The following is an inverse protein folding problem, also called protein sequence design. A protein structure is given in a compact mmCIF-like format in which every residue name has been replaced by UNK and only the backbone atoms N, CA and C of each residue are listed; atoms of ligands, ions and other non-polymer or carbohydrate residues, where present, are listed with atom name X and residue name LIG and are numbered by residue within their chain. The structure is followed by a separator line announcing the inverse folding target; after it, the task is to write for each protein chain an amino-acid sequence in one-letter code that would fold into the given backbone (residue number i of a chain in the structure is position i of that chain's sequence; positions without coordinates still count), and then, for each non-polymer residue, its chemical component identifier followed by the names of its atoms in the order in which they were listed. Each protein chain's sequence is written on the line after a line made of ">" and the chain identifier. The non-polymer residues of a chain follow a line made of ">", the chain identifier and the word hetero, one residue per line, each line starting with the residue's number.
data_IF_566763451984
#
_entry.id   IF_566763451984
#
_cell.length_a   1.000
_cell.length_b   1.000
_cell.length_c   1.000
_cell.angle_alpha   90.00
_cell.angle_beta   90.00
_cell.angle_gamma   90.00
#
_symmetry.space_group_name_H-M   'P 1'
#
loop_
_entity.id
_entity.type
_entity.pdbx_description
1 polymer ?
#
# COMPACT_ATOMS: atom_id res chain seq x y z
N UNK A 1 -1.73 -75.93 5.82
CA UNK A 1 -2.22 -76.10 4.27
C UNK A 1 -3.11 -75.02 4.39
N UNK A 2 -3.05 -73.66 3.96
CA UNK A 2 -2.95 -73.43 2.39
C UNK A 2 -2.89 -71.87 2.04
N UNK A 3 -1.74 -71.09 1.92
CA UNK A 3 -2.02 -70.49 1.19
C UNK A 3 -2.93 -69.86 0.56
N UNK A 4 -2.69 -67.99 0.70
CA UNK A 4 -3.49 -67.10 -0.36
C UNK A 4 -2.52 -66.36 -0.69
N UNK A 5 -2.32 -65.71 -2.10
CA UNK A 5 -0.94 -65.23 -2.80
C UNK A 5 -1.87 -63.69 -2.79
N UNK A 6 -1.59 -62.73 -2.71
CA UNK A 6 -1.29 -61.80 -4.22
C UNK A 6 -2.96 -61.01 -4.23
N UNK A 7 -3.02 -59.99 -4.45
CA UNK A 7 -3.77 -58.40 -5.01
C UNK A 7 -4.18 -57.71 -4.57
N UNK A 8 -3.98 -56.76 -4.89
CA UNK A 8 -4.49 -55.36 -5.27
C UNK A 8 -3.93 -54.11 -5.86
N UNK A 9 -3.98 -54.04 -7.19
CA UNK A 9 -3.04 -53.00 -7.77
C UNK A 9 -3.91 -51.54 -6.87
N UNK A 10 -2.82 -50.93 -7.15
CA UNK A 10 -2.92 -49.68 -6.45
C UNK A 10 -3.55 -48.58 -7.87
N UNK A 11 -4.64 -48.04 -8.31
CA UNK A 11 -5.17 -47.04 -9.28
C UNK A 11 -5.69 -46.03 -8.33
N UNK A 12 -4.36 -45.06 -8.28
CA UNK A 12 -4.98 -43.63 -7.44
C UNK A 12 -5.78 -43.06 -8.90
N UNK A 13 -6.43 -42.82 -8.86
CA UNK A 13 -7.51 -41.82 -9.69
C UNK A 13 -7.42 -40.75 -8.51
N UNK A 14 -6.62 -39.61 -9.20
CA UNK A 14 -6.70 -38.28 -8.79
C UNK A 14 -8.36 -37.20 -9.36
N UNK A 15 -8.98 -37.20 -8.96
CA UNK A 15 -10.41 -35.91 -9.46
C UNK A 15 -9.15 -34.36 -9.71
N UNK A 16 -9.12 -34.34 -10.99
CA UNK A 16 -8.43 -32.94 -11.20
C UNK A 16 -9.82 -32.09 -11.09
N UNK A 17 -10.16 -31.57 -9.91
CA UNK A 17 -11.51 -30.11 -10.01
C UNK A 17 -10.70 -28.96 -10.07
N UNK A 18 -10.76 -28.64 -11.47
CA UNK A 18 -10.77 -27.08 -11.88
C UNK A 18 -11.46 -26.36 -11.15
N UNK A 19 -11.53 -25.73 -10.23
CA UNK A 19 -12.41 -24.44 -9.57
C UNK A 19 -12.01 -23.57 -10.38
N UNK A 20 -12.44 -23.24 -11.50
CA UNK A 20 -12.33 -21.51 -12.59
C UNK A 20 -13.43 -20.70 -11.78
N UNK A 21 -12.85 -20.52 -11.09
CA UNK A 21 -13.36 -18.69 -10.68
C UNK A 21 -12.45 -17.73 -10.44
N UNK A 22 -12.20 -17.42 -11.70
CA UNK A 22 -11.48 -16.49 -12.46
C UNK A 22 -12.52 -14.76 -12.60
N UNK A 23 -13.11 -14.15 -10.91
CA UNK A 23 -13.61 -13.07 -11.28
C UNK A 23 -12.51 -11.62 -11.68
N UNK A 24 -12.88 -11.80 -12.75
CA UNK A 24 -11.83 -10.45 -13.12
C UNK A 24 -12.63 -9.03 -12.82
N UNK A 25 -12.39 -8.93 -11.53
CA UNK A 25 -12.64 -7.68 -11.20
C UNK A 25 -12.49 -6.35 -12.36
N UNK A 26 -13.12 -5.77 -12.85
CA UNK A 26 -12.65 -4.98 -14.13
C UNK A 26 -12.62 -3.43 -13.56
N UNK A 27 -11.51 -2.98 -13.71
CA UNK A 27 -11.34 -1.99 -12.58
C UNK A 27 -11.94 -1.02 -13.34
N UNK A 28 -12.75 -0.16 -12.49
CA UNK A 28 -13.32 0.94 -12.72
C UNK A 28 -12.53 2.19 -11.96
N UNK A 29 -11.77 3.05 -12.04
CA UNK A 29 -10.98 3.81 -11.75
C UNK A 29 -12.10 4.72 -11.30
N UNK A 30 -13.06 4.97 -10.37
CA UNK A 30 -13.41 6.06 -9.09
C UNK A 30 -12.25 6.78 -8.93
N UNK A 31 -11.36 7.53 -8.65
CA UNK A 31 -10.57 8.23 -8.01
C UNK A 31 -11.97 9.12 -7.22
N UNK A 32 -12.38 8.34 -6.36
CA UNK A 32 -12.74 9.11 -5.12
C UNK A 32 -12.06 9.26 -4.06
N UNK A 33 -11.46 10.46 -3.86
CA UNK A 33 -10.96 11.15 -2.71
C UNK A 33 -11.25 10.64 -1.36
N UNK A 34 -10.97 9.45 -1.03
CA UNK A 34 -11.00 8.94 0.48
C UNK A 34 -10.28 9.95 0.95
N UNK A 35 -10.15 10.66 1.08
CA UNK A 35 -9.09 11.74 1.70
C UNK A 35 -9.19 12.17 3.70
N UNK A 36 -10.68 11.25 3.86
CA UNK A 36 -11.06 11.46 5.45
C UNK A 36 -11.94 10.05 5.32
N UNK A 37 -11.40 9.81 6.87
CA UNK A 37 -11.70 8.33 7.42
C UNK A 37 -11.09 7.03 6.66
N UNK A 38 -10.34 6.43 7.50
CA UNK A 38 -10.67 5.18 8.94
C UNK A 38 -9.92 5.68 9.74
N UNK A 39 -10.08 5.66 11.17
CA UNK A 39 -9.51 5.17 12.25
C UNK A 39 -8.08 4.68 12.30
N UNK A 40 -7.36 5.79 12.16
CA UNK A 40 -6.07 5.06 11.69
C UNK A 40 -4.92 5.76 13.33
N UNK A 41 -4.72 5.05 14.17
CA UNK A 41 -3.78 5.48 15.46
C UNK A 41 -2.41 6.22 14.74
N UNK A 42 -2.45 7.91 15.58
CA UNK A 42 -1.49 8.80 14.86
C UNK A 42 -1.48 9.91 15.36
N UNK A 43 -0.51 10.86 15.72
CA UNK A 43 -1.13 12.41 15.73
C UNK A 43 -1.51 13.04 14.94
N UNK A 44 -3.22 12.90 15.18
CA UNK A 44 -3.80 13.90 14.03
C UNK A 44 -3.82 15.44 14.52
N UNK A 45 -4.23 16.16 13.33
CA UNK A 45 -4.63 17.72 13.39
C UNK A 45 -5.01 17.81 14.82
N UNK A 46 -6.02 16.95 15.38
CA UNK A 46 -7.14 17.34 16.54
C UNK A 46 -6.19 16.91 17.79
N UNK A 47 -6.14 15.80 17.76
CA UNK A 47 -5.36 15.27 18.85
C UNK A 47 -4.52 16.42 19.62
N UNK A 48 -2.96 16.68 18.19
CA UNK A 48 -1.96 17.74 18.64
C UNK A 48 -2.86 18.99 19.44
N UNK A 49 -3.86 19.42 18.84
CA UNK A 49 -4.90 20.89 19.31
C UNK A 49 -4.99 20.59 21.15
N UNK A 50 -5.61 19.53 21.24
CA UNK A 50 -5.54 19.27 22.52
C UNK A 50 -4.55 18.68 23.62
N UNK A 51 -3.46 18.26 23.07
CA UNK A 51 -2.31 18.03 23.93
C UNK A 51 -1.67 19.64 24.55
N UNK A 52 -2.03 20.87 24.37
CA UNK A 52 -1.78 22.09 24.68
C UNK A 52 -0.32 22.49 24.79
N UNK A 53 0.13 22.56 23.50
CA UNK A 53 1.70 22.19 22.82
C UNK A 53 1.48 24.23 23.37
N UNK A 54 3.12 24.10 24.06
CA UNK A 54 4.00 25.57 24.25
C UNK A 54 4.15 25.73 22.67
N UNK A 55 4.64 27.13 22.62
CA UNK A 55 4.76 28.02 21.25
C UNK A 55 6.24 27.11 21.21
N UNK A 56 6.96 27.14 21.84
CA UNK A 56 8.71 26.13 21.67
C UNK A 56 8.11 24.84 20.46
N UNK A 57 7.59 24.20 21.52
CA UNK A 57 7.03 22.70 21.13
C UNK A 57 6.26 22.71 19.59
N UNK A 58 5.69 23.78 19.36
CA UNK A 58 4.95 23.76 17.90
C UNK A 58 6.24 24.05 16.75
N UNK A 59 6.78 25.23 17.07
CA UNK A 59 7.80 25.65 16.02
C UNK A 59 8.51 24.38 16.03
N UNK A 60 9.29 23.28 17.14
CA UNK A 60 10.18 22.13 17.02
C UNK A 60 9.23 21.12 15.77
N UNK A 61 7.87 21.06 16.18
CA UNK A 61 7.27 19.97 15.30
C UNK A 61 6.96 20.95 13.76
N UNK A 62 6.80 22.39 13.60
CA UNK A 62 7.06 22.28 12.18
C UNK A 62 8.02 22.51 11.49
N UNK A 63 9.17 22.46 12.16
CA UNK A 63 10.35 22.45 11.36
C UNK A 63 10.49 20.91 11.46
N UNK A 64 10.25 20.06 11.97
CA UNK A 64 10.51 18.69 11.38
C UNK A 64 9.81 17.93 10.88
N UNK A 65 8.55 18.70 10.67
CA UNK A 65 7.32 18.31 9.20
C UNK A 65 8.09 18.76 8.26
N UNK A 66 8.31 19.78 8.30
CA UNK A 66 9.73 20.99 6.80
C UNK A 66 10.56 20.22 6.41
N UNK A 67 11.29 19.65 7.66
CA UNK A 67 12.74 18.64 6.92
C UNK A 67 12.04 17.12 6.75
N UNK A 68 11.02 16.34 7.08
CA UNK A 68 10.29 15.21 6.52
C UNK A 68 9.40 15.80 5.04
N UNK A 69 9.48 16.76 4.97
CA UNK A 69 8.39 16.92 3.77
C UNK A 69 9.39 17.01 2.57
N UNK A 70 10.64 18.12 2.83
CA UNK A 70 11.70 18.17 1.68
C UNK A 70 12.51 16.49 1.52
N UNK A 71 12.60 15.68 2.75
CA UNK A 71 12.95 14.41 2.18
C UNK A 71 12.09 13.39 1.36
N UNK A 72 10.62 13.44 1.68
CA UNK A 72 10.41 12.99 0.72
C UNK A 72 9.86 13.24 -0.18
N UNK A 73 9.88 14.93 -0.89
CA UNK A 73 10.22 15.49 -2.49
C UNK A 73 11.62 15.17 -3.06
N UNK A 74 12.76 15.02 -2.00
CA UNK A 74 13.97 14.22 -3.18
C UNK A 74 13.95 13.08 -3.66
N UNK A 75 13.02 11.93 -2.30
CA UNK A 75 12.84 10.47 -3.11
C UNK A 75 11.94 10.73 -3.84
N UNK A 76 10.72 11.43 -4.07
CA UNK A 76 9.95 11.39 -5.15
C UNK A 76 10.31 11.71 -6.63
N UNK A 77 11.45 13.03 -6.68
CA UNK A 77 11.99 13.19 -7.94
C UNK A 77 12.73 12.12 -8.42
N UNK A 78 13.42 11.40 -7.83
CA UNK A 78 14.36 10.18 -8.28
C UNK A 78 13.60 8.96 -8.94
N UNK A 79 12.48 8.86 -8.01
CA UNK A 79 11.40 7.96 -8.63
C UNK A 79 10.77 8.38 -9.96
N UNK A 80 10.66 9.62 -10.34
CA UNK A 80 9.46 10.00 -11.47
C UNK A 80 10.62 9.96 -12.62
N UNK A 81 11.85 10.24 -12.64
CA UNK A 81 13.16 10.26 -13.88
C UNK A 81 13.10 9.37 -13.85
N UNK A 82 13.70 8.30 -13.26
CA UNK A 82 13.91 6.83 -13.62
C UNK A 82 12.52 6.08 -14.40
N UNK A 83 11.24 6.46 -13.95
CA UNK A 83 9.94 5.83 -14.60
C UNK A 83 9.67 6.26 -15.70
N UNK A 84 9.90 7.38 -16.26
CA UNK A 84 9.76 7.68 -17.77
C UNK A 84 10.71 7.30 -18.48
N UNK A 85 12.27 7.24 -18.26
CA UNK A 85 13.19 6.40 -18.97
C UNK A 85 12.84 5.12 -19.86
N UNK A 86 12.13 4.21 -18.88
CA UNK A 86 12.31 3.03 -18.63
C UNK A 86 10.82 2.66 -19.93
N UNK A 87 9.69 3.45 -19.59
CA UNK A 87 8.79 3.83 -20.05
C UNK A 87 8.73 4.02 -21.73
N UNK A 88 9.64 5.10 -21.88
CA UNK A 88 9.86 5.74 -23.35
C UNK A 88 10.42 4.32 -23.99
N UNK A 89 11.78 3.34 -23.69
CA UNK A 89 12.12 2.60 -24.37
C UNK A 89 11.59 1.50 -24.22
N UNK A 90 10.67 1.13 -23.72
CA UNK A 90 9.88 0.53 -23.64
C UNK A 90 8.60 0.47 -24.82
N UNK A 91 8.02 1.81 -24.82
CA UNK A 91 7.05 1.83 -25.68
C UNK A 91 7.59 1.99 -27.47
N UNK A 92 9.08 2.32 -27.57
CA UNK A 92 9.96 2.42 -28.50
C UNK A 92 9.91 0.93 -29.22
N UNK A 93 10.29 -0.05 -28.25
CA UNK A 93 10.14 -1.55 -28.48
C UNK A 93 9.19 -2.33 -28.94
N UNK A 94 8.03 -1.82 -28.17
CA UNK A 94 6.37 -2.19 -28.54
C UNK A 94 6.40 -1.62 -29.94
N UNK A 95 6.46 -0.63 -30.24
CA UNK A 95 6.24 0.07 -31.88
C UNK A 95 6.98 -0.52 -32.30
N UNK A 96 8.56 -0.81 -32.55
CA UNK A 96 8.90 -1.63 -33.74
C UNK A 96 8.21 -3.04 -34.21
N UNK A 97 8.11 -3.49 -32.88
CA UNK A 97 7.74 -4.91 -32.65
C UNK A 97 6.11 -5.00 -33.48
N UNK A 98 5.24 -3.95 -33.37
CA UNK A 98 4.24 -3.72 -33.40
C UNK A 98 3.95 -3.66 -34.98
N UNK A 99 4.85 -2.10 -35.13
CA UNK A 99 4.88 -1.95 -36.68
C UNK A 99 5.67 -2.45 -37.68
N UNK A 100 6.18 -3.41 -37.79
CA UNK A 100 7.59 -4.25 -38.39
C UNK A 100 6.28 -4.85 -39.63
N UNK A 101 6.89 -4.71 -40.89
CA UNK A 101 5.94 -5.63 -42.01
C UNK A 101 6.07 -6.86 -41.64
N UNK A 102 6.10 -7.85 -40.93
CA UNK A 102 6.24 -9.17 -40.48
C UNK A 102 6.60 -9.31 -38.83
N UNK A 103 5.53 -10.01 -38.40
CA UNK A 103 5.51 -10.57 -36.63
C UNK A 103 6.42 -11.31 -35.98
N UNK A 104 7.27 -10.64 -35.58
CA UNK A 104 8.64 -11.57 -34.68
C UNK A 104 8.24 -12.10 -33.36
N UNK A 105 7.41 -13.61 -33.29
CA UNK A 105 6.96 -13.85 -32.30
C UNK A 105 8.42 -14.26 -31.13
N UNK A 106 9.62 -14.40 -31.64
CA UNK A 106 10.35 -14.60 -30.93
C UNK A 106 11.21 -13.30 -30.43
N UNK A 107 10.56 -12.51 -30.42
CA UNK A 107 10.99 -10.96 -29.74
C UNK A 107 9.93 -10.52 -28.75
N UNK A 108 8.80 -11.23 -29.75
CA UNK A 108 7.55 -11.04 -28.38
C UNK A 108 7.97 -11.58 -27.34
N UNK A 109 8.18 -12.87 -27.38
CA UNK A 109 8.41 -13.87 -26.42
C UNK A 109 9.65 -13.77 -25.30
N UNK A 110 10.63 -13.09 -25.88
CA UNK A 110 11.71 -12.53 -25.37
C UNK A 110 11.45 -11.38 -24.39
N UNK A 111 10.86 -10.37 -25.11
CA UNK A 111 10.58 -9.12 -24.39
C UNK A 111 9.43 -9.58 -23.27
N UNK A 112 8.15 -10.79 -23.30
CA UNK A 112 7.27 -10.59 -22.21
C UNK A 112 8.13 -11.22 -20.95
N UNK A 113 9.45 -12.82 -21.53
CA UNK A 113 9.91 -12.88 -20.00
C UNK A 113 10.22 -11.58 -19.52
N UNK A 114 11.34 -10.82 -20.14
CA UNK A 114 11.96 -9.53 -19.33
C UNK A 114 10.85 -8.99 -18.67
N UNK A 115 9.62 -8.73 -19.57
CA UNK A 115 8.69 -7.84 -18.64
C UNK A 115 8.11 -8.79 -17.36
N UNK A 116 8.02 -9.73 -17.47
CA UNK A 116 7.79 -10.76 -15.95
C UNK A 116 9.16 -10.85 -15.16
N UNK A 117 10.21 -11.23 -15.59
CA UNK A 117 11.32 -11.02 -14.43
C UNK A 117 11.79 -9.28 -13.94
N UNK A 118 11.38 -7.95 -14.45
CA UNK A 118 10.76 -6.63 -14.15
C UNK A 118 9.84 -6.93 -13.06
N UNK A 119 9.04 -7.41 -13.77
CA UNK A 119 8.18 -7.67 -12.58
C UNK A 119 8.05 -7.82 -11.41
N UNK A 120 8.88 -9.30 -11.22
CA UNK A 120 9.17 -10.32 -10.19
C UNK A 120 10.17 -8.99 -9.14
N UNK A 121 11.44 -8.47 -10.36
CA UNK A 121 12.08 -8.02 -9.32
C UNK A 121 11.47 -6.34 -8.46
N UNK A 122 10.70 -5.88 -9.42
CA UNK A 122 9.66 -4.57 -8.64
C UNK A 122 9.04 -5.23 -7.53
N UNK A 123 8.22 -6.38 -7.33
CA UNK A 123 7.65 -7.01 -6.70
C UNK A 123 8.28 -7.23 -5.16
N UNK A 124 9.40 -7.38 -5.41
CA UNK A 124 10.83 -7.86 -3.91
C UNK A 124 11.20 -6.78 -3.96
N UNK A 125 11.45 -5.40 -4.72
CA UNK A 125 12.04 -4.25 -4.11
C UNK A 125 10.75 -3.28 -3.46
N UNK A 126 9.45 -3.34 -4.04
CA UNK A 126 8.01 -2.82 -3.50
C UNK A 126 8.11 -3.76 -1.74
N UNK A 127 8.16 -5.10 -2.04
CA UNK A 127 7.46 -5.43 -0.66
C UNK A 127 8.85 -5.04 0.39
N UNK A 128 10.15 -5.05 -0.13
CA UNK A 128 11.21 -4.41 0.99
C UNK A 128 10.96 -2.99 1.17
N UNK A 129 10.18 -2.22 0.52
CA UNK A 129 9.97 -0.76 0.44
C UNK A 129 9.32 -0.26 1.47
N UNK A 130 7.75 -1.34 1.65
CA UNK A 130 6.86 -1.25 2.51
C UNK A 130 7.38 -1.72 4.20
N UNK A 131 8.19 -2.61 4.40
CA UNK A 131 9.12 -2.51 5.52
C UNK A 131 9.61 -1.29 5.58
N UNK A 132 10.79 -1.15 5.09
CA UNK A 132 11.43 0.75 5.21
C UNK A 132 10.32 1.44 5.91
N UNK A 133 9.20 1.90 5.02
CA UNK A 133 8.55 2.77 4.91
C UNK A 133 7.52 2.86 6.58
N UNK A 134 7.45 1.63 6.95
CA UNK A 134 6.60 1.23 7.84
C UNK A 134 7.86 1.53 8.99
N UNK A 135 8.88 1.12 8.92
CA UNK A 135 9.95 1.08 10.07
C UNK A 135 10.53 3.15 10.22
N UNK A 136 9.96 3.86 9.03
CA UNK A 136 10.57 5.34 8.78
C UNK A 136 9.22 5.88 9.34
N UNK A 137 8.04 5.41 8.97
CA UNK A 137 6.81 6.15 9.72
C UNK A 137 6.78 6.13 11.55
N UNK A 138 7.59 5.03 11.85
CA UNK A 138 7.72 4.75 13.36
C UNK A 138 8.38 5.63 13.56
N UNK A 139 9.89 5.91 13.45
CA UNK A 139 11.17 6.26 13.53
C UNK A 139 10.38 8.35 13.48
N UNK A 140 9.75 8.63 12.31
CA UNK A 140 9.23 9.81 12.23
C UNK A 140 8.12 9.99 13.45
N UNK A 141 7.38 9.33 13.48
CA UNK A 141 6.47 9.16 15.51
C UNK A 141 7.15 9.54 16.25
N UNK A 142 8.06 8.81 16.74
CA UNK A 142 8.92 8.20 17.75
C UNK A 142 10.13 10.12 17.59
N UNK A 143 10.29 10.12 16.64
CA UNK A 143 11.31 11.50 17.03
C UNK A 143 10.14 13.15 17.12
N UNK A 144 8.85 12.65 16.79
CA UNK A 144 7.14 14.16 17.05
C UNK A 144 7.45 13.46 18.44
N UNK A 145 7.08 12.50 19.43
CA UNK A 145 6.64 12.16 20.30
C UNK A 145 8.32 12.04 21.46
N UNK A 146 9.54 12.64 21.47
CA UNK A 146 10.19 12.88 22.04
C UNK A 146 9.68 14.33 22.23
N UNK A 147 9.08 15.12 21.54
CA UNK A 147 9.09 17.07 21.76
C UNK A 147 7.91 17.27 22.82
N UNK A 148 7.12 15.73 22.99
CA UNK A 148 5.96 15.65 24.47
C UNK A 148 6.87 15.46 25.70
N UNK A 149 5.95 16.15 26.47
CA UNK A 149 6.11 15.56 28.00
C UNK A 149 5.72 14.46 28.08
N UNK A 150 6.49 13.99 29.66
CA UNK A 150 5.97 12.53 29.77
C UNK A 150 4.07 12.57 30.39
N UNK A 151 3.78 13.92 30.72
CA UNK A 151 2.51 14.08 30.91
C UNK A 151 1.29 14.14 29.60
N UNK A 152 1.97 15.15 28.63
CA UNK A 152 1.32 14.97 27.20
C UNK A 152 1.39 13.53 26.64
N UNK A 153 2.45 12.90 26.86
CA UNK A 153 2.55 11.47 26.38
C UNK A 153 1.42 10.61 26.88
N UNK A 154 0.82 10.30 28.39
CA UNK A 154 -0.23 9.61 28.78
C UNK A 154 -1.29 10.46 28.46
N UNK A 155 -1.25 11.84 28.37
CA UNK A 155 -2.95 12.08 27.63
C UNK A 155 -3.23 11.71 25.84
N UNK A 156 -1.90 12.11 25.12
CA UNK A 156 -2.23 11.15 24.20
C UNK A 156 -2.66 9.84 23.53
N UNK A 157 -2.34 8.99 24.73
CA UNK A 157 -2.49 7.79 24.87
C UNK A 157 -3.81 7.51 25.18
N UNK A 158 -4.53 8.35 26.37
CA UNK A 158 -5.81 8.22 26.30
C UNK A 158 -6.85 8.93 24.72
N UNK A 159 -6.60 10.44 24.66
CA UNK A 159 -6.80 10.51 23.61
C UNK A 159 -7.23 9.33 22.14
N UNK A 160 -6.01 8.89 22.08
CA UNK A 160 -6.02 7.70 20.95
C UNK A 160 -6.52 6.41 21.11
N UNK A 161 -7.01 6.47 22.44
CA UNK A 161 -8.23 5.43 22.76
C UNK A 161 -9.33 5.63 22.88
N UNK A 162 -9.59 6.44 23.67
CA UNK A 162 -11.18 7.27 22.95
C UNK A 162 -11.44 7.59 21.07
N UNK A 163 -10.02 7.66 20.79
CA UNK A 163 -10.55 7.71 18.93
C UNK A 163 -10.82 6.42 18.73
N UNK A 164 -10.19 5.71 19.50
CA UNK A 164 -10.09 4.24 18.80
C UNK A 164 -11.74 3.61 19.32
N UNK A 165 -12.09 3.73 20.58
CA UNK A 165 -13.40 3.64 20.46
C UNK A 165 -14.65 4.24 19.73
N UNK A 166 -14.27 5.43 19.50
CA UNK A 166 -15.57 5.87 18.69
C UNK A 166 -15.56 6.00 17.64
N UNK A 167 -14.31 5.41 16.63
CA UNK A 167 -14.43 4.58 15.83
C UNK A 167 -15.44 3.65 15.63
N UNK A 168 -14.26 2.51 16.53
CA UNK A 168 -15.24 1.25 16.51
C UNK A 168 -16.68 1.52 16.40
N UNK A 169 -17.47 1.99 17.41
CA UNK A 169 -18.73 2.56 17.51
C UNK A 169 -19.58 2.85 16.25
N UNK A 170 -18.51 4.19 15.52
CA UNK A 170 -19.17 4.53 14.08
C UNK A 170 -19.22 3.35 12.96
N UNK A 171 -18.32 2.78 13.12
CA UNK A 171 -18.36 1.23 12.04
C UNK A 171 -19.33 0.17 12.24
N UNK A 172 -19.97 -0.34 13.73
CA UNK A 172 -20.90 -0.80 13.78
C UNK A 172 -22.57 -0.21 13.92
N UNK A 173 -22.54 1.12 12.95
CA UNK A 173 -23.41 1.83 13.35
C UNK A 173 -23.85 1.74 11.34
N UNK A 174 -23.81 0.94 11.10
CA UNK A 174 -23.70 1.06 9.62
C UNK A 174 -25.18 1.56 8.56
N UNK A 175 -25.40 3.13 8.74
CA UNK A 175 -26.22 3.84 7.85
C UNK A 175 -25.29 4.29 6.97
N UNK A 176 -25.65 3.58 5.49
CA UNK A 176 -24.95 5.24 4.47
C UNK A 176 -25.51 6.28 4.89
N UNK A 177 -24.36 6.88 5.18
CA UNK A 177 -24.22 8.67 5.30
C UNK A 177 -23.85 9.34 3.43
N UNK A 178 -25.11 8.92 3.03
CA UNK A 178 -25.61 9.83 1.93
C UNK A 178 -25.60 11.29 2.39
N UNK A 179 -24.56 12.22 3.12
CA UNK A 179 -24.70 13.61 3.09
C UNK A 179 -24.28 14.22 1.93
N UNK A 180 -25.27 14.11 0.90
CA UNK A 180 -25.48 15.10 -0.18
C UNK A 180 -25.45 16.90 0.11
N UNK A 181 -25.29 18.02 -0.47
CA UNK A 181 -25.13 18.95 -0.52
C UNK A 181 -26.30 19.39 -0.22
N UNK A 182 -26.47 20.61 1.11
CA UNK A 182 -27.45 21.47 1.22
C UNK A 182 -26.44 22.66 2.06
N UNK A 183 -25.79 23.69 1.44
CA UNK A 183 -25.46 25.04 2.06
C UNK A 183 -26.23 25.66 1.13
N UNK A 184 -27.08 27.03 1.87
CA UNK A 184 -27.56 27.71 1.29
C UNK A 184 -26.82 28.32 0.19
#
# INVERSE_FOLDING_TARGET
>A
MKMTKKLLLASVALPFIISASSAFAYGGKDHKDHHDNECRPGLDREIMKELNLTDSQKEQFKTLRQSHKEDMKDRAKGHSEQRGERQDQRAEQLNDLLLADTFDAAKATAMAKEMQSHREERKAKQDSSKVERQVQMLSKQHEMLSILTPEQKAKLVELQQDQMQECSDDNDDEKPRHKGKDRH
#
